data_IF_288032096428
#
_entry.id   IF_288032096428
#
_cell.length_a   1.000
_cell.length_b   1.000
_cell.length_c   1.000
_cell.angle_alpha   90.00
_cell.angle_beta   90.00
_cell.angle_gamma   90.00
#
_symmetry.space_group_name_H-M   'P 1'
#
loop_
_entity.id
_entity.type
_entity.pdbx_description
1 polymer ?
#
# COMPACT_ATOMS: atom_id res chain seq x y z
N UNK A 1 -23.40 -6.93 -4.96
CA UNK A 1 -22.08 -6.31 -4.78
C UNK A 1 -22.28 -5.45 -3.52
N UNK A 2 -21.65 -6.06 -2.65
CA UNK A 2 -20.95 -5.53 -1.33
C UNK A 2 -19.50 -5.02 -0.85
N UNK A 3 -19.19 -4.24 -0.57
CA UNK A 3 -17.75 -3.75 -0.03
C UNK A 3 -17.63 -3.25 1.31
N UNK A 4 -16.94 -3.88 1.78
CA UNK A 4 -16.71 -3.39 3.49
C UNK A 4 -15.32 -3.00 3.55
N UNK A 5 -14.83 -2.33 4.39
CA UNK A 5 -13.67 -1.95 4.47
C UNK A 5 -13.31 -2.06 6.39
N UNK A 6 -12.20 -1.37 6.75
CA UNK A 6 -11.59 -1.86 8.15
C UNK A 6 -10.16 -1.13 8.01
N UNK A 7 -10.07 0.08 8.86
CA UNK A 7 -8.69 0.60 8.62
C UNK A 7 -8.51 1.50 10.50
N UNK A 8 -7.29 1.24 10.73
CA UNK A 8 -6.76 1.40 12.17
C UNK A 8 -5.06 1.07 12.19
N UNK A 9 -5.50 2.65 12.67
CA UNK A 9 -3.91 3.35 13.02
C UNK A 9 -2.60 2.80 13.98
N UNK A 10 -1.60 2.48 13.27
CA UNK A 10 -0.94 1.47 14.41
C UNK A 10 -0.51 2.80 15.52
N UNK A 11 -0.54 3.92 15.81
CA UNK A 11 -0.03 4.62 16.90
C UNK A 11 -1.14 5.45 17.23
N UNK A 12 -1.82 5.29 18.30
CA UNK A 12 -2.37 6.61 19.09
C UNK A 12 -1.59 7.70 19.46
N UNK A 13 -2.62 8.63 18.47
CA UNK A 13 -2.17 9.84 18.71
C UNK A 13 -1.26 10.41 17.44
N UNK A 14 -1.25 9.42 16.38
CA UNK A 14 -0.80 9.58 15.06
C UNK A 14 -2.47 9.64 13.65
N UNK A 15 -1.87 10.38 12.87
CA UNK A 15 -3.28 10.12 11.64
C UNK A 15 -2.43 9.25 10.96
N UNK A 16 -3.97 8.03 10.61
CA UNK A 16 -3.35 7.01 9.45
C UNK A 16 -3.28 7.79 8.13
N UNK A 17 -2.15 7.19 7.56
CA UNK A 17 -1.65 7.52 6.47
C UNK A 17 -2.43 6.85 5.79
N UNK A 18 -2.82 5.46 5.65
CA UNK A 18 -3.33 4.66 4.25
C UNK A 18 -4.62 5.56 4.40
N UNK A 19 -4.81 5.31 2.96
CA UNK A 19 -6.75 5.83 2.71
C UNK A 19 -7.15 4.21 1.34
N UNK A 20 -8.79 3.84 1.76
CA UNK A 20 -8.61 2.79 1.03
C UNK A 20 -10.30 3.33 0.85
N UNK A 21 -10.83 3.25 -0.64
CA UNK A 21 -12.08 4.02 -1.05
C UNK A 21 -12.81 2.72 -2.15
N UNK A 22 -14.02 2.56 -2.42
CA UNK A 22 -14.52 1.85 -3.75
C UNK A 22 -15.62 2.91 -4.36
N UNK A 23 -15.66 2.58 -5.64
CA UNK A 23 -16.83 2.91 -6.85
C UNK A 23 -17.05 2.11 -7.37
N UNK A 24 -19.09 1.59 -7.99
CA UNK A 24 -19.25 0.42 -8.50
C UNK A 24 -17.83 -0.15 -9.24
N UNK A 25 -16.83 0.72 -10.44
CA UNK A 25 -16.24 0.00 -11.29
C UNK A 25 -14.91 -0.62 -10.07
N UNK A 26 -14.41 -0.17 -9.63
CA UNK A 26 -13.28 -0.62 -8.89
C UNK A 26 -13.22 -0.28 -6.99
N UNK A 27 -12.14 -0.78 -7.06
CA UNK A 27 -11.21 0.04 -5.10
C UNK A 27 -9.94 0.38 -5.41
N UNK A 28 -9.64 1.16 -4.40
CA UNK A 28 -8.16 1.30 -4.52
C UNK A 28 -7.89 1.49 -3.26
N UNK A 29 -6.63 1.39 -2.98
CA UNK A 29 -6.37 1.25 -1.27
C UNK A 29 -4.71 2.07 -1.68
N UNK A 30 -4.47 3.09 -0.69
CA UNK A 30 -3.11 3.79 -0.87
C UNK A 30 -2.48 3.59 0.57
N UNK A 31 -0.97 3.15 0.39
CA UNK A 31 -0.79 3.06 1.59
C UNK A 31 0.73 3.89 1.79
N UNK A 32 0.19 4.91 2.94
CA UNK A 32 1.03 6.50 2.58
C UNK A 32 2.77 6.04 4.02
N UNK A 33 3.86 6.35 2.95
CA UNK A 33 4.77 6.17 4.01
C UNK A 33 5.86 8.00 3.69
N UNK A 34 6.78 8.28 4.60
CA UNK A 34 7.53 9.39 4.68
C UNK A 34 7.59 9.67 5.61
N UNK A 35 8.55 11.03 5.53
CA UNK A 35 9.42 11.30 6.98
C UNK A 35 10.53 10.56 7.44
N UNK A 36 11.14 11.13 8.57
CA UNK A 36 12.15 10.35 9.38
C UNK A 36 11.73 11.09 10.70
N UNK A 37 11.57 10.44 11.79
CA UNK A 37 11.75 10.87 13.17
C UNK A 37 12.67 11.64 13.77
N UNK A 38 12.56 13.08 14.29
CA UNK A 38 13.43 13.97 14.39
C UNK A 38 14.66 14.57 13.17
N UNK A 39 13.80 14.66 12.15
CA UNK A 39 14.39 15.64 10.68
C UNK A 39 12.72 16.63 10.75
N UNK A 40 13.17 17.76 9.93
CA UNK A 40 12.59 18.70 9.81
C UNK A 40 11.59 18.21 8.27
N UNK A 41 10.63 18.72 8.58
CA UNK A 41 9.74 18.39 7.32
C UNK A 41 9.51 18.82 6.32
N UNK A 42 10.11 18.30 5.27
CA UNK A 42 10.18 19.04 3.86
C UNK A 42 8.78 19.31 2.78
N UNK A 43 8.01 18.41 3.48
CA UNK A 43 6.43 19.10 3.34
C UNK A 43 5.41 19.06 3.79
N UNK A 44 5.16 20.54 4.01
CA UNK A 44 3.66 20.73 5.46
C UNK A 44 2.79 20.05 5.41
N UNK A 45 2.36 20.09 3.71
CA UNK A 45 1.30 18.56 4.29
C UNK A 45 0.87 17.06 4.98
N UNK A 46 2.19 16.60 4.97
CA UNK A 46 2.08 15.76 5.47
C UNK A 46 2.36 14.51 4.52
N UNK A 47 2.10 13.10 5.41
CA UNK A 47 1.72 11.58 4.45
C UNK A 47 0.36 11.40 4.11
N UNK A 48 -0.52 11.69 5.10
CA UNK A 48 -1.70 11.04 5.23
C UNK A 48 -2.50 12.31 4.52
N UNK A 49 -2.13 13.43 4.40
CA UNK A 49 -2.72 14.60 3.21
C UNK A 49 -2.12 13.73 1.74
N UNK A 50 -1.30 13.27 1.49
CA UNK A 50 -0.95 12.44 0.32
C UNK A 50 -1.41 11.60 0.09
N UNK A 51 -1.76 10.46 0.80
CA UNK A 51 -2.38 8.72 0.38
C UNK A 51 -3.57 9.67 0.13
N UNK A 52 -4.58 10.51 1.38
CA UNK A 52 -5.98 10.91 0.70
C UNK A 52 -6.36 11.69 -0.74
N UNK A 53 -5.39 12.69 -0.79
CA UNK A 53 -5.30 13.30 -2.24
C UNK A 53 -4.91 12.35 -3.35
N UNK A 54 -4.16 11.24 -3.11
CA UNK A 54 -3.71 10.79 -4.61
C UNK A 54 -5.12 9.42 -4.43
N UNK A 55 -5.39 8.82 -3.37
CA UNK A 55 -6.55 8.06 -3.64
C UNK A 55 -8.09 8.33 -3.70
N UNK A 56 -8.47 10.00 -3.28
CA UNK A 56 -9.13 10.76 -3.61
C UNK A 56 -9.32 10.74 -5.05
N UNK A 57 -8.17 11.18 -5.87
CA UNK A 57 -8.13 11.01 -7.34
C UNK A 57 -7.92 9.90 -8.13
N UNK A 58 -7.47 8.46 -7.59
CA UNK A 58 -7.03 7.50 -8.20
C UNK A 58 -8.76 7.15 -8.51
N UNK A 59 -10.04 7.14 -7.24
CA UNK A 59 -11.60 6.59 -7.34
C UNK A 59 -12.24 8.01 -8.13
N UNK A 60 -11.72 9.17 -8.31
CA UNK A 60 -12.44 9.88 -9.22
C UNK A 60 -12.50 9.81 -10.75
N UNK A 61 -10.81 9.00 -10.75
CA UNK A 61 -10.77 8.99 -12.19
C UNK A 61 -11.14 7.75 -12.55
N UNK A 62 -11.39 6.32 -12.04
CA UNK A 62 -11.17 5.27 -12.36
C UNK A 62 -12.56 4.84 -13.00
N UNK A 63 -12.15 4.24 -14.46
CA UNK A 63 -13.82 4.32 -15.18
C UNK A 63 -13.30 2.92 -15.82
N UNK A 64 -13.95 2.44 -16.87
CA UNK A 64 -13.80 0.92 -17.34
C UNK A 64 -12.77 1.11 -19.18
N UNK A 65 -12.74 2.26 -18.94
CA UNK A 65 -11.94 2.73 -20.50
C UNK A 65 -10.61 2.70 -20.39
N UNK A 66 -10.18 3.67 -19.30
CA UNK A 66 -8.57 3.66 -19.70
C UNK A 66 -7.86 3.06 -18.62
N UNK A 67 -6.35 2.70 -19.07
CA UNK A 67 -5.96 1.53 -18.02
C UNK A 67 -5.40 1.98 -16.63
N UNK A 68 -5.47 1.20 -15.89
CA UNK A 68 -5.31 1.51 -14.19
C UNK A 68 -4.07 1.68 -14.19
N UNK A 69 -2.91 2.14 -15.31
CA UNK A 69 -1.39 2.62 -15.27
C UNK A 69 -1.79 3.93 -15.75
N UNK A 70 -2.42 4.47 -16.76
CA UNK A 70 -2.81 5.75 -16.89
C UNK A 70 -3.50 6.20 -15.53
N UNK A 71 -4.34 5.69 -15.02
CA UNK A 71 -5.11 6.24 -14.08
C UNK A 71 -4.35 6.78 -12.80
N UNK A 72 -3.19 5.93 -12.90
CA UNK A 72 -2.31 6.13 -11.49
C UNK A 72 -1.07 7.36 -12.00
N UNK A 73 -0.89 7.26 -13.15
CA UNK A 73 -0.12 8.20 -13.40
C UNK A 73 -0.71 9.55 -14.10
N UNK A 74 -1.67 9.82 -13.99
CA UNK A 74 -2.95 10.94 -13.97
C UNK A 74 -2.91 11.38 -12.57
N UNK A 75 -2.96 10.13 -11.25
CA UNK A 75 -3.05 10.61 -10.08
C UNK A 75 -2.13 10.96 -8.94
N UNK A 76 -0.66 10.57 -9.94
CA UNK A 76 0.90 10.55 -8.91
C UNK A 76 1.04 12.50 -9.70
N UNK A 77 0.75 12.93 -10.76
CA UNK A 77 0.67 14.13 -11.85
C UNK A 77 0.51 14.94 -11.15
N UNK A 78 -1.10 14.80 -10.68
CA UNK A 78 -2.26 15.53 -10.02
C UNK A 78 -2.07 15.83 -8.48
N UNK A 79 -1.20 14.89 -7.46
CA UNK A 79 -1.03 15.32 -6.43
C UNK A 79 0.34 16.22 -6.36
N UNK A 80 1.14 15.38 -6.99
CA UNK A 80 2.11 16.54 -7.33
C UNK A 80 2.25 17.87 -7.46
N UNK A 81 1.81 18.02 -8.66
CA UNK A 81 1.11 19.46 -9.02
C UNK A 81 0.13 20.43 -7.91
N UNK A 82 -0.05 19.48 -7.15
CA UNK A 82 -1.21 20.18 -5.92
C UNK A 82 -0.33 20.65 -5.07
N UNK A 83 1.13 20.48 -4.59
CA UNK A 83 1.65 21.03 -3.64
C UNK A 83 3.70 20.94 -3.88
N UNK A 84 3.76 20.73 -5.37
CA UNK A 84 5.33 21.28 -5.77
C UNK A 84 5.49 22.83 -5.50
N UNK A 85 4.28 23.71 -5.53
CA UNK A 85 4.87 25.13 -5.46
C UNK A 85 5.67 25.31 -4.05
N UNK A 86 5.06 24.12 -2.72
CA UNK A 86 5.07 24.85 -1.43
C UNK A 86 5.92 23.52 -0.47
N UNK A 87 6.28 22.08 -1.26
CA UNK A 87 7.33 21.52 -0.67
C UNK A 87 8.46 20.98 -1.70
N UNK A 88 8.93 20.40 -1.50
CA UNK A 88 10.10 19.69 -1.68
C UNK A 88 9.90 18.54 -2.19
N UNK A 89 9.33 18.02 -3.40
CA UNK A 89 8.34 17.08 -3.92
C UNK A 89 9.46 15.85 -4.21
N UNK A 90 10.71 15.95 -4.69
CA UNK A 90 11.92 15.51 -5.16
C UNK A 90 12.57 14.68 -3.61
N UNK A 91 12.55 15.58 -2.39
CA UNK A 91 13.28 15.09 -1.45
C UNK A 91 13.21 13.68 -0.98
N UNK A 92 14.34 12.76 -0.38
CA UNK A 92 13.90 11.65 -0.12
C UNK A 92 13.14 11.37 1.13
N UNK A 93 12.94 12.41 1.72
CA UNK A 93 11.62 12.51 3.06
C UNK A 93 10.27 12.69 2.69
N UNK A 94 9.79 13.14 1.31
CA UNK A 94 8.79 13.59 1.05
C UNK A 94 7.76 12.48 1.10
N UNK A 95 6.61 12.75 1.15
CA UNK A 95 5.58 11.95 0.99
C UNK A 95 5.73 10.98 0.08
N UNK A 96 5.61 9.99 0.06
CA UNK A 96 5.02 8.86 -1.07
C UNK A 96 4.45 7.45 -0.55
N UNK A 97 3.76 6.70 -1.39
CA UNK A 97 2.86 5.81 -1.23
C UNK A 97 3.01 4.34 -1.82
N UNK A 98 2.95 3.19 -1.22
CA UNK A 98 2.31 2.14 -2.33
C UNK A 98 1.06 2.25 -2.47
N UNK A 99 0.68 1.37 -3.57
CA UNK A 99 -0.44 1.20 -4.49
C UNK A 99 -1.49 0.07 -5.01
N UNK A 100 -2.41 -0.18 -4.71
CA UNK A 100 -3.07 -1.37 -5.04
C UNK A 100 -4.39 -0.69 -5.76
N UNK A 101 -5.06 -1.30 -6.72
CA UNK A 101 -5.85 -0.93 -7.67
C UNK A 101 -6.66 -2.24 -8.36
N UNK A 102 -8.01 -2.45 -7.71
CA UNK A 102 -8.64 -3.60 -8.39
C UNK A 102 -9.76 -2.56 -9.45
N UNK A 103 -10.02 -2.98 -10.82
CA UNK A 103 -11.18 -2.39 -11.70
C UNK A 103 -12.06 -3.46 -12.23
N UNK A 104 -13.44 -3.65 -12.10
CA UNK A 104 -14.24 -4.45 -12.83
C UNK A 104 -15.15 -4.21 -13.67
N UNK A 105 -14.52 -4.50 -14.77
CA UNK A 105 -14.99 -4.23 -16.39
C UNK A 105 -14.83 -5.53 -17.10
N UNK A 106 -16.16 -5.31 -17.96
CA UNK A 106 -16.26 -6.27 -19.41
C UNK A 106 -16.27 -7.60 -19.18
N UNK A 107 -16.24 -7.86 -17.80
CA UNK A 107 -16.12 -9.49 -17.87
C UNK A 107 -14.68 -9.90 -17.09
N UNK A 108 -13.47 -8.96 -16.80
CA UNK A 108 -12.47 -9.08 -16.03
C UNK A 108 -12.35 -8.16 -14.91
N UNK A 109 -12.09 -9.14 -13.73
CA UNK A 109 -11.27 -8.37 -12.54
C UNK A 109 -9.64 -8.11 -13.17
N UNK A 110 -9.33 -6.71 -13.27
CA UNK A 110 -7.91 -5.96 -13.16
C UNK A 110 -7.32 -5.88 -11.56
N UNK A 111 -6.24 -5.94 -11.82
CA UNK A 111 -5.17 -5.61 -10.68
C UNK A 111 -4.15 -4.92 -11.25
N UNK A 112 -3.26 -3.94 -10.19
CA UNK A 112 -2.62 -2.96 -10.34
C UNK A 112 -1.77 -2.84 -8.82
N UNK A 113 -0.64 -3.36 -8.67
CA UNK A 113 0.33 -3.04 -7.05
C UNK A 113 1.43 -2.52 -7.88
N UNK A 114 1.73 -1.16 -6.87
CA UNK A 114 2.76 -0.38 -6.88
C UNK A 114 3.44 -0.34 -5.55
N UNK A 115 4.93 -0.78 -5.07
CA UNK A 115 4.75 -0.87 -3.84
C UNK A 115 4.41 -2.24 -2.99
N UNK A 116 4.34 -2.70 -2.02
CA UNK A 116 4.41 -3.15 -1.29
C UNK A 116 3.37 -3.42 -0.36
N UNK A 117 2.12 -3.14 -0.74
CA UNK A 117 0.62 -2.60 -0.96
C UNK A 117 0.09 -4.25 -2.06
N UNK A 118 -0.99 -5.10 -0.94
CA UNK A 118 -1.56 -6.33 -1.79
C UNK A 118 -2.71 -6.03 -2.23
N UNK A 119 -2.87 -7.17 -3.56
CA UNK A 119 -4.12 -7.13 -4.42
C UNK A 119 -3.98 -8.70 -4.16
N UNK A 120 -5.23 -9.12 -3.95
CA UNK A 120 -5.83 -10.76 -3.66
C UNK A 120 -7.13 -10.97 -4.08
N UNK A 121 -6.88 -11.85 -5.11
CA UNK A 121 -8.58 -12.32 -6.15
C UNK A 121 -8.66 -14.01 -5.56
N UNK A 122 -9.48 -13.77 -4.93
CA UNK A 122 -10.20 -15.57 -4.13
C UNK A 122 -10.88 -15.56 -5.70
N UNK A 123 -10.82 -17.29 -6.07
CA UNK A 123 -11.05 -18.07 -7.68
C UNK A 123 -12.33 -19.00 -6.53
N UNK A 124 -13.06 -19.32 -8.11
CA UNK A 124 -14.27 -20.24 -8.12
C UNK A 124 -13.80 -21.63 -6.99
N UNK A 125 -12.23 -21.46 -8.23
CA UNK A 125 -11.65 -23.00 -8.00
C UNK A 125 -9.54 -23.17 -8.26
N UNK A 126 -9.05 -23.52 -7.37
CA UNK A 126 -7.92 -23.25 -7.26
C UNK A 126 -7.42 -22.30 -6.25
N UNK A 127 -5.94 -21.56 -6.20
CA UNK A 127 -5.50 -20.73 -5.11
C UNK A 127 -6.15 -19.51 -5.70
N UNK A 128 -5.80 -18.05 -4.66
CA UNK A 128 -6.44 -17.18 -4.92
C UNK A 128 -4.82 -16.34 -5.89
N UNK A 129 -5.27 -15.31 -6.41
CA UNK A 129 -4.28 -14.57 -7.52
C UNK A 129 -3.64 -13.77 -6.38
N UNK A 130 -2.86 -13.63 -6.09
CA UNK A 130 -2.03 -12.54 -5.31
C UNK A 130 -1.52 -11.83 -5.79
N UNK A 131 -1.45 -10.80 -6.16
CA UNK A 131 -0.31 -9.68 -6.87
C UNK A 131 0.12 -8.81 -5.50
N UNK A 132 1.41 -8.86 -5.57
CA UNK A 132 2.44 -7.96 -4.66
C UNK A 132 3.69 -8.06 -5.52
N UNK A 133 4.42 -6.51 -4.79
CA UNK A 133 5.91 -6.58 -5.32
C UNK A 133 7.10 -6.99 -3.90
N UNK A 134 7.36 -8.01 -4.35
CA UNK A 134 8.55 -7.87 -3.45
C UNK A 134 9.54 -7.17 -3.23
N UNK A 135 10.10 -6.20 -3.92
CA UNK A 135 10.94 -5.77 -4.39
C UNK A 135 11.42 -4.67 -2.85
N UNK A 136 10.79 -4.34 -2.69
CA UNK A 136 10.82 -3.10 -1.03
C UNK A 136 11.26 -4.14 -0.11
N UNK A 137 10.49 -4.88 0.37
CA UNK A 137 10.77 -6.12 1.04
C UNK A 137 12.39 -6.40 1.05
N UNK A 138 12.61 -6.91 0.06
CA UNK A 138 13.98 -7.65 -0.43
C UNK A 138 14.86 -7.13 -0.27
N UNK A 139 15.14 -5.60 -0.13
CA UNK A 139 15.81 -4.51 -0.39
C UNK A 139 15.49 -4.00 1.28
N UNK A 140 14.29 -3.65 2.27
CA UNK A 140 14.41 -3.62 3.32
C UNK A 140 15.10 -4.62 4.61
N UNK A 141 15.20 -5.44 4.01
CA UNK A 141 15.82 -6.72 4.84
C UNK A 141 17.28 -6.76 4.86
N UNK A 142 17.92 -6.01 3.82
CA UNK A 142 19.46 -6.10 3.29
C UNK A 142 19.86 -4.89 4.57
N UNK A 143 18.84 -3.79 4.82
CA UNK A 143 19.34 -2.65 5.71
C UNK A 143 19.07 -3.20 7.30
N UNK A 144 17.85 -3.98 7.64
CA UNK A 144 17.75 -4.57 9.01
C UNK A 144 18.83 -5.31 9.81
N UNK A 145 19.17 -5.94 9.12
CA UNK A 145 20.41 -6.05 9.49
C UNK A 145 21.94 -5.52 10.28
N UNK A 146 21.92 -4.31 9.25
CA UNK A 146 22.84 -2.81 9.49
C UNK A 146 22.32 -2.00 10.31
N UNK A 147 21.04 -1.76 10.63
CA UNK A 147 20.22 -1.11 11.64
C UNK A 147 20.23 -1.97 13.20
N UNK A 148 20.31 -3.52 13.39
CA UNK A 148 19.87 -4.17 14.20
C UNK A 148 20.38 -3.41 15.36
N UNK A 149 21.62 -3.00 15.52
CA UNK A 149 22.86 -2.22 16.66
C UNK A 149 22.77 -0.96 16.62
N UNK A 150 22.29 0.09 15.59
CA UNK A 150 22.02 1.04 15.68
C UNK A 150 20.91 2.12 16.46
N UNK A 151 21.69 2.98 16.84
CA UNK A 151 20.30 3.64 17.80
C UNK A 151 19.55 3.88 17.00
N UNK A 152 18.14 4.63 17.05
CA UNK A 152 17.24 5.36 15.80
C UNK A 152 17.06 6.34 16.09
N UNK A 153 17.93 7.12 17.18
CA UNK A 153 18.23 8.55 16.77
C UNK A 153 19.44 9.21 16.89
N UNK A 154 20.48 8.52 16.27
CA UNK A 154 21.86 8.67 15.69
C UNK A 154 21.79 8.79 14.66
N UNK A 155 22.96 9.87 14.32
CA UNK A 155 23.42 9.87 12.90
C UNK A 155 23.78 8.99 11.87
N UNK A 156 24.00 7.91 12.27
CA UNK A 156 23.99 6.37 11.96
C UNK A 156 23.05 5.96 10.83
N UNK A 157 21.89 5.94 11.72
CA UNK A 157 20.93 5.11 11.68
C UNK A 157 20.06 6.47 10.70
N UNK A 158 19.91 7.16 10.71
CA UNK A 158 19.83 8.33 9.68
C UNK A 158 19.96 7.94 8.51
N UNK A 159 21.31 7.90 8.20
CA UNK A 159 22.82 7.87 7.10
C UNK A 159 22.04 6.63 6.17
N UNK A 160 21.77 5.72 7.41
CA UNK A 160 21.30 4.01 6.67
C UNK A 160 19.58 4.06 6.24
N UNK A 161 18.81 4.66 6.94
CA UNK A 161 18.06 5.40 6.14
C UNK A 161 17.68 5.59 5.53
N UNK A 162 18.39 7.35 4.82
CA UNK A 162 18.93 7.80 3.58
C UNK A 162 19.30 7.14 2.76
N UNK A 163 19.96 6.47 2.83
CA UNK A 163 20.41 5.16 2.01
C UNK A 163 19.62 4.61 1.44
N UNK A 164 18.76 3.42 2.08
CA UNK A 164 17.41 2.63 2.17
C UNK A 164 16.61 3.81 0.85
N UNK A 165 16.12 5.17 1.33
CA UNK A 165 14.99 5.57 0.70
C UNK A 165 16.05 6.28 -0.49
N UNK A 166 17.12 6.53 -0.79
CA UNK A 166 17.72 6.70 -1.74
C UNK A 166 17.59 5.52 -2.82
N UNK A 167 17.46 4.32 -2.69
CA UNK A 167 16.98 3.08 -3.27
C UNK A 167 15.75 3.30 -4.08
N UNK A 168 14.89 4.21 -3.46
CA UNK A 168 13.18 3.85 -4.25
C UNK A 168 13.62 4.76 -5.70
N UNK A 169 12.49 4.30 -6.70
CA UNK A 169 12.05 4.84 -7.77
C UNK A 169 13.63 4.76 -8.55
N UNK A 170 14.41 3.57 -8.80
CA UNK A 170 15.52 3.70 -9.37
C UNK A 170 16.32 2.12 -9.43
N UNK A 171 16.48 1.63 -10.51
CA UNK A 171 16.81 0.82 -11.61
C UNK A 171 17.89 -0.10 -10.14
N UNK A 172 17.11 -1.21 -10.12
CA UNK A 172 17.68 -1.95 -9.02
C UNK A 172 17.06 -2.10 -7.68
N UNK A 173 16.68 -1.09 -7.46
CA UNK A 173 16.02 -0.61 -6.22
C UNK A 173 14.24 -1.08 -6.18
N UNK A 174 13.53 -0.25 -5.24
CA UNK A 174 12.19 -0.62 -5.59
C UNK A 174 11.20 0.34 -6.47
N UNK A 175 9.45 0.46 -6.05
CA UNK A 175 9.00 1.57 -7.27
C UNK A 175 7.22 1.66 -5.86
N UNK A 176 7.60 2.71 -6.31
CA UNK A 176 6.34 3.78 -5.19
C UNK A 176 5.83 5.08 -5.67
N UNK A 177 4.36 5.31 -5.66
CA UNK A 177 3.79 6.41 -6.06
C UNK A 177 4.78 7.76 -5.30
N UNK A 178 4.96 8.44 -6.29
CA UNK A 178 5.48 9.87 -5.83
C UNK A 178 5.51 11.14 -6.70
N UNK A 179 6.45 11.50 -7.22
CA UNK A 179 6.50 13.00 -8.00
C UNK A 179 6.62 12.65 -9.13
N UNK A 180 7.26 11.69 -10.06
CA UNK A 180 7.40 10.87 -11.01
C UNK A 180 6.40 10.06 -11.60
N UNK A 181 5.53 10.12 -12.31
CA UNK A 181 4.55 9.68 -13.54
C UNK A 181 5.04 8.21 -13.79
N UNK A 182 5.75 8.44 -14.57
CA UNK A 182 6.55 7.00 -15.06
C UNK A 182 6.86 5.88 -14.24
N UNK A 183 7.02 5.48 -12.89
CA UNK A 183 7.00 4.66 -12.05
C UNK A 183 5.73 3.92 -12.55
N UNK A 184 4.70 4.36 -13.28
CA UNK A 184 3.72 3.02 -13.35
C UNK A 184 3.97 1.88 -14.05
N UNK A 185 4.75 2.40 -15.35
CA UNK A 185 5.42 0.91 -15.82
C UNK A 185 5.86 0.06 -15.08
N UNK A 186 6.52 0.13 -13.65
CA UNK A 186 7.34 -0.68 -12.79
C UNK A 186 6.02 -1.49 -12.10
N UNK A 187 4.42 -1.21 -12.08
CA UNK A 187 3.81 -1.85 -10.97
C UNK A 187 3.42 -2.89 -11.60
N UNK A 188 2.93 -4.36 -10.70
CA UNK A 188 2.66 -5.31 -10.86
C UNK A 188 1.13 -5.15 -11.44
N UNK A 189 1.02 -5.54 -12.23
CA UNK A 189 -0.19 -5.94 -12.92
C UNK A 189 -0.95 -7.24 -13.53
N UNK A 190 -2.00 -7.35 -13.85
CA UNK A 190 -2.87 -8.55 -14.11
C UNK A 190 -4.43 -8.52 -14.14
N UNK A 191 -4.80 -10.03 -14.96
CA UNK A 191 -6.13 -9.72 -14.97
C UNK A 191 -6.99 -11.45 -14.27
N UNK A 192 -8.22 -11.63 -14.36
CA UNK A 192 -9.26 -12.51 -14.23
C UNK A 192 -10.01 -12.59 -14.56
N UNK A 193 -10.90 -13.85 -15.35
CA UNK A 193 -12.03 -13.41 -15.71
C UNK A 193 -13.29 -13.39 -14.82
N UNK A 194 -14.18 -12.58 -14.93
CA UNK A 194 -15.30 -12.18 -13.51
C UNK A 194 -15.96 -13.09 -13.33
N UNK A 195 -16.28 -13.89 -14.02
CA UNK A 195 -16.76 -15.57 -13.68
C UNK A 195 -16.00 -16.72 -12.49
N UNK A 196 -14.70 -16.51 -13.04
CA UNK A 196 -13.46 -17.23 -11.87
C UNK A 196 -13.57 -16.63 -10.33
N UNK A 197 -13.73 -15.32 -10.52
CA UNK A 197 -13.88 -14.37 -8.97
C UNK A 197 -14.78 -14.45 -8.04
N UNK A 198 -14.82 -15.09 -7.14
CA UNK A 198 -15.49 -15.07 -6.02
C UNK A 198 -15.73 -13.99 -4.84
N UNK A 199 -14.13 -13.49 -4.79
CA UNK A 199 -14.27 -11.93 -3.73
C UNK A 199 -12.72 -11.62 -4.41
N UNK A 200 -12.52 -10.51 -3.70
CA UNK A 200 -11.27 -9.48 -4.36
C UNK A 200 -10.90 -8.75 -3.10
N UNK A 201 -9.66 -8.44 -2.52
CA UNK A 201 -9.29 -7.61 -1.54
C UNK A 201 -8.01 -6.83 -1.96
N UNK A 202 -7.59 -5.65 -1.38
CA UNK A 202 -6.91 -4.66 -1.29
C UNK A 202 -6.83 -4.82 0.22
N UNK A 203 -5.11 -4.45 0.78
CA UNK A 203 -4.78 -4.91 2.22
C UNK A 203 -3.36 -3.57 1.87
N UNK A 204 -3.02 -3.07 3.09
CA UNK A 204 -1.87 -2.04 3.32
C UNK A 204 -1.10 -3.52 3.42
N UNK A 205 0.42 -2.74 3.83
CA UNK A 205 1.35 -3.85 4.34
C UNK A 205 1.38 -3.95 6.21
N UNK A 206 0.58 -3.11 6.74
CA UNK A 206 0.06 -3.31 8.25
C UNK A 206 -0.81 -4.42 8.46
N UNK A 207 -1.93 -4.53 7.33
CA UNK A 207 -2.91 -5.78 7.23
C UNK A 207 -2.19 -7.11 6.62
N UNK A 208 -1.47 -6.72 5.74
CA UNK A 208 -0.64 -8.28 5.06
C UNK A 208 -0.08 -9.07 6.17
N UNK A 209 0.93 -8.25 7.14
CA UNK A 209 1.04 -9.27 8.56
C UNK A 209 0.57 -10.23 8.86
N UNK A 210 -0.41 -10.46 8.92
CA UNK A 210 -1.04 -11.21 8.98
C UNK A 210 -0.43 -13.00 8.40
N UNK A 211 -0.30 -12.80 6.76
CA UNK A 211 0.33 -13.41 6.26
C UNK A 211 1.62 -13.59 5.92
N UNK A 212 2.25 -12.38 5.55
CA UNK A 212 3.34 -12.24 5.10
C UNK A 212 4.79 -12.13 6.41
N UNK A 213 4.11 -11.55 7.66
CA UNK A 213 5.12 -11.26 8.72
C UNK A 213 5.33 -12.34 9.69
N UNK A 214 3.86 -12.70 10.14
CA UNK A 214 3.46 -13.33 11.25
C UNK A 214 3.45 -14.92 11.06
N UNK A 215 2.79 -15.15 9.34
CA UNK A 215 2.84 -16.72 9.13
C UNK A 215 1.48 -16.95 9.51
N UNK A 216 0.67 -16.78 10.00
CA UNK A 216 -0.78 -17.15 10.75
C UNK A 216 -1.85 -16.90 10.15
N UNK A 217 -1.49 -17.33 9.15
CA UNK A 217 -2.48 -17.09 7.65
C UNK A 217 -1.73 -17.45 6.68
N UNK A 218 -2.81 -18.60 5.64
CA UNK A 218 -2.45 -18.08 4.21
C UNK A 218 -3.20 -17.28 3.90
N UNK A 219 -3.18 -17.16 2.43
CA UNK A 219 -4.06 -16.43 1.39
C UNK A 219 -5.45 -16.57 1.19
N UNK A 220 -5.22 -17.85 1.20
CA UNK A 220 -6.88 -18.72 1.24
C UNK A 220 -7.36 -18.53 2.44
N UNK A 221 -6.87 -18.55 3.56
CA UNK A 221 -7.07 -18.27 5.23
C UNK A 221 -7.76 -17.16 5.38
N UNK A 222 -6.52 -15.77 4.84
CA UNK A 222 -7.11 -14.81 5.09
C UNK A 222 -8.71 -14.25 4.04
N UNK A 223 -8.89 -14.53 3.13
CA UNK A 223 -10.39 -14.62 2.55
C UNK A 223 -11.22 -15.25 3.14
N UNK A 224 -10.73 -16.78 3.70
CA UNK A 224 -12.05 -17.05 4.22
C UNK A 224 -12.45 -16.41 5.81
N UNK A 225 -11.25 -15.84 5.99
CA UNK A 225 -11.53 -14.81 8.05
C UNK A 225 -12.03 -13.72 7.22
N UNK A 226 -12.11 -13.28 6.26
CA UNK A 226 -12.37 -11.64 5.38
C UNK A 226 -13.93 -12.01 5.11
N UNK A 227 -14.22 -13.34 5.07
CA UNK A 227 -15.81 -13.80 4.44
C UNK A 227 -16.74 -14.30 5.81
N UNK A 228 -16.02 -14.92 7.00
CA UNK A 228 -16.63 -14.93 7.81
C UNK A 228 -16.55 -14.14 9.38
N UNK A 229 -15.73 -13.13 9.56
CA UNK A 229 -15.73 -12.48 10.39
C UNK A 229 -15.26 -10.71 9.75
N UNK A 230 -14.69 -10.72 8.72
CA UNK A 230 -14.42 -8.74 8.24
C UNK A 230 -13.00 -9.02 8.58
N UNK A 231 -13.20 -7.62 8.38
CA UNK A 231 -11.72 -7.05 7.86
C UNK A 231 -10.87 -6.39 9.51
N UNK A 232 -11.84 -6.13 9.91
CA UNK A 232 -11.65 -5.34 11.19
C UNK A 232 -11.62 -6.60 12.08
N UNK A 233 -12.03 -7.92 12.24
CA UNK A 233 -10.86 -9.20 12.76
C UNK A 233 -9.98 -9.41 11.96
N UNK A 234 -9.71 -9.00 10.90
CA UNK A 234 -7.94 -9.16 10.48
C UNK A 234 -7.23 -8.66 10.93
N UNK A 235 -7.46 -7.22 11.32
CA UNK A 235 -6.49 -6.13 12.03
C UNK A 235 -6.23 -6.77 12.90
N UNK A 236 -7.97 -7.27 13.98
CA UNK A 236 -7.58 -7.13 15.38
C UNK A 236 -6.61 -8.69 15.28
N UNK A 237 -6.60 -9.31 14.84
CA UNK A 237 -5.29 -10.34 14.67
C UNK A 237 -3.92 -9.98 14.61
N UNK A 238 -3.97 -9.28 13.85
CA UNK A 238 -2.18 -8.68 13.19
C UNK A 238 -2.11 -7.50 14.82
N UNK A 239 -3.21 -6.89 15.41
CA UNK A 239 -2.32 -6.39 16.50
C UNK A 239 -2.07 -7.50 17.81
N UNK A 240 -2.85 -8.43 17.83
CA UNK A 240 -2.75 -9.37 18.82
C UNK A 240 -1.12 -9.51 18.35
N UNK A 241 -0.86 -10.14 17.42
CA UNK A 241 0.54 -10.81 16.96
C UNK A 241 1.30 -9.69 17.37
N UNK A 242 1.19 -8.31 16.89
CA UNK A 242 2.63 -7.25 17.10
C UNK A 242 2.45 -7.21 18.53
N UNK A 243 1.85 -7.13 19.01
CA UNK A 243 1.54 -7.00 20.55
C UNK A 243 2.46 -8.22 21.32
N UNK A 244 2.09 -9.75 20.69
CA UNK A 244 3.14 -10.87 21.35
C UNK A 244 4.49 -10.86 20.60
N UNK A 245 4.63 -10.64 19.58
CA UNK A 245 6.31 -10.28 19.03
C UNK A 245 7.13 -9.31 19.63
N UNK A 246 6.46 -7.99 19.91
CA UNK A 246 7.11 -7.15 20.15
C UNK A 246 7.28 -6.03 19.11
N UNK A 247 6.63 -6.20 18.12
CA UNK A 247 7.00 -5.37 16.99
C UNK A 247 5.95 -4.23 16.67
N UNK A 248 6.37 -2.96 16.01
CA UNK A 248 5.58 -1.82 16.06
C UNK A 248 4.83 -1.94 15.59
N UNK A 249 3.76 -1.17 15.63
CA UNK A 249 2.44 -1.61 14.72
C UNK A 249 2.29 -0.60 13.61
N UNK A 250 2.08 -1.01 12.52
CA UNK A 250 1.94 0.48 11.22
C UNK A 250 0.34 0.28 11.58
N UNK A 251 -0.05 1.25 10.14
CA UNK A 251 -1.85 1.43 10.10
C UNK A 251 -1.79 0.63 8.92
N UNK A 252 -3.17 -0.28 9.39
CA UNK A 252 -3.58 -1.12 8.70
C UNK A 252 -4.84 -0.79 7.95
N UNK A 253 -5.45 -1.26 6.93
CA UNK A 253 -6.14 -1.32 6.18
C UNK A 253 -6.50 -1.95 5.37
N UNK A 254 -7.77 -2.30 5.09
CA UNK A 254 -8.25 -3.55 4.84
C UNK A 254 -9.76 -3.04 3.45
N UNK A 255 -9.73 -3.09 2.51
CA UNK A 255 -11.12 -3.01 1.50
C UNK A 255 -11.34 -4.54 0.60
N UNK A 256 -12.67 -4.83 0.97
CA UNK A 256 -13.22 -6.18 0.44
C UNK A 256 -14.64 -6.25 0.03
N UNK A 257 -14.46 -7.00 -1.34
CA UNK A 257 -15.67 -7.07 -1.86
C UNK A 257 -15.93 -8.52 -1.86
N UNK A 258 -17.49 -8.66 -1.60
CA UNK A 258 -17.81 -9.50 -1.76
C UNK A 258 -19.40 -10.07 -2.49
#
# INVERSE_FOLDING_TARGET
MRVTMATDAGHPGRSNEDFAGAVPCGMVLVDGAGGISGVEKVCRHGVAWYATRLGGALLGALDQERSLRDVLAEGIEWVTDGHRDTCDVTHPISPFAAVAMLRFSGGTVEHLVLGDAVAVVGRAAGEPVVAHDPREVVIARSFEERLKDVPEDGDEYRRLFMELRARRNSPGGFWVAKDDPRVVDEAVTGSSPADDVTVAALLSNGASRLVDTFGLSDWAGLLRLLETDGPAEVIRRVREAEAREGVGADDATIVWRH
#
